data_IF_539574410015
#
_entry.id   IF_539574410015
#
_cell.length_a   1.000
_cell.length_b   1.000
_cell.length_c   1.000
_cell.angle_alpha   90.00
_cell.angle_beta   90.00
_cell.angle_gamma   90.00
#
_symmetry.space_group_name_H-M   'P 1'
#
loop_
_entity.id
_entity.type
_entity.pdbx_description
1 polymer ?
#
# COMPACT_ATOMS: atom_id res chain seq x y z
N UNK A 1 -29.55 -36.69 31.41
CA UNK A 1 -28.94 -36.43 29.54
C UNK A 1 -29.15 -34.87 29.79
N UNK A 2 -27.99 -34.23 29.58
CA UNK A 2 -27.98 -32.79 29.95
C UNK A 2 -26.96 -32.11 28.41
N UNK A 3 -27.81 -31.46 27.74
CA UNK A 3 -27.13 -30.79 26.29
C UNK A 3 -27.19 -29.41 26.86
N UNK A 4 -25.83 -29.31 26.40
CA UNK A 4 -25.37 -27.75 26.60
C UNK A 4 -25.77 -27.47 25.16
N UNK A 5 -25.90 -25.93 25.30
CA UNK A 5 -26.23 -25.19 24.40
C UNK A 5 -24.90 -24.35 23.85
N UNK A 6 -24.49 -24.34 22.96
CA UNK A 6 -23.30 -23.61 22.49
C UNK A 6 -23.52 -22.70 21.96
N UNK A 7 -23.34 -21.09 23.08
CA UNK A 7 -24.43 -19.82 22.56
C UNK A 7 -22.99 -19.35 21.52
N UNK A 8 -22.91 -19.91 20.21
CA UNK A 8 -22.25 -19.05 19.05
C UNK A 8 -22.35 -17.66 19.31
N UNK A 9 -21.53 -16.96 20.18
CA UNK A 9 -21.34 -15.95 19.80
C UNK A 9 -20.22 -15.37 18.85
N UNK A 10 -21.16 -14.67 17.51
CA UNK A 10 -20.46 -14.58 16.30
C UNK A 10 -20.03 -13.08 16.64
N UNK A 11 -18.58 -12.62 16.80
CA UNK A 11 -17.72 -11.74 16.54
C UNK A 11 -18.07 -10.87 15.43
N UNK A 12 -19.01 -9.77 15.47
CA UNK A 12 -18.59 -9.02 14.60
C UNK A 12 -17.88 -8.12 14.57
N UNK A 13 -16.79 -8.39 13.27
CA UNK A 13 -15.57 -7.81 13.53
C UNK A 13 -16.26 -6.00 12.69
N UNK A 14 -15.71 -5.18 13.31
CA UNK A 14 -15.96 -4.01 12.76
C UNK A 14 -15.40 -3.80 11.18
N UNK A 15 -15.85 -4.08 10.36
CA UNK A 15 -15.46 -3.58 8.93
C UNK A 15 -14.97 -2.64 8.81
N UNK A 16 -14.02 -2.08 9.44
CA UNK A 16 -13.36 -0.93 9.07
C UNK A 16 -12.70 -0.61 7.78
N UNK A 17 -13.22 0.70 7.70
CA UNK A 17 -13.49 1.79 6.37
C UNK A 17 -12.38 1.27 5.47
N UNK A 18 -12.88 0.16 4.46
CA UNK A 18 -11.80 -0.18 3.23
C UNK A 18 -12.36 0.84 2.07
N UNK A 19 -13.37 1.97 2.57
CA UNK A 19 -13.85 2.49 1.17
C UNK A 19 -13.32 3.77 0.88
N UNK A 20 -12.51 4.41 1.79
CA UNK A 20 -11.54 5.76 1.82
C UNK A 20 -10.77 5.36 0.92
N UNK A 21 -10.91 6.12 -0.56
CA UNK A 21 -10.30 6.17 -1.56
C UNK A 21 -8.62 6.72 -1.33
N UNK A 22 -8.77 7.59 -0.23
CA UNK A 22 -7.74 8.43 0.53
C UNK A 22 -6.69 7.42 0.96
N UNK A 23 -7.10 6.17 1.56
CA UNK A 23 -6.04 5.46 1.87
C UNK A 23 -5.96 4.41 1.35
N UNK A 24 -6.94 3.87 0.40
CA UNK A 24 -7.12 2.98 -0.28
C UNK A 24 -7.63 2.77 -1.69
N UNK A 25 -7.24 3.00 -2.71
CA UNK A 25 -5.90 2.93 -3.13
C UNK A 25 -3.93 3.85 -2.90
N UNK A 26 -5.31 5.03 -2.55
CA UNK A 26 -3.92 6.37 -2.66
C UNK A 26 -2.75 6.13 -1.85
N UNK A 27 -2.89 6.26 -0.72
CA UNK A 27 -1.79 6.63 0.51
C UNK A 27 -1.35 4.84 0.37
N UNK A 28 -1.78 4.05 0.27
CA UNK A 28 -1.30 2.46 0.03
C UNK A 28 -0.08 2.47 -0.97
N UNK A 29 -0.52 2.98 -2.22
CA UNK A 29 0.21 2.83 -3.50
C UNK A 29 1.42 3.86 -3.24
N UNK A 30 1.29 4.81 -2.28
CA UNK A 30 2.04 5.97 -1.96
C UNK A 30 3.40 5.43 -0.95
N UNK A 31 2.60 4.45 -0.34
CA UNK A 31 3.53 3.80 0.92
C UNK A 31 4.70 2.70 -0.12
N UNK A 32 4.09 1.89 -0.86
CA UNK A 32 4.83 0.88 -1.88
C UNK A 32 5.96 1.75 -2.12
N UNK A 33 5.77 2.67 -3.07
CA UNK A 33 7.09 3.25 -4.00
C UNK A 33 8.08 3.95 -2.73
N UNK A 34 7.16 4.75 -1.47
CA UNK A 34 8.44 5.17 -0.66
C UNK A 34 9.12 4.20 0.09
N UNK A 35 8.49 2.35 0.09
CA UNK A 35 8.75 1.81 0.86
C UNK A 35 9.90 0.90 0.05
N UNK A 36 9.83 0.73 -1.51
CA UNK A 36 10.71 0.50 -2.35
C UNK A 36 12.05 1.12 -2.40
N UNK A 37 11.74 2.58 -2.66
CA UNK A 37 12.65 3.36 -2.64
C UNK A 37 13.68 3.58 -1.45
N UNK A 38 13.12 2.97 -0.04
CA UNK A 38 13.66 2.94 1.13
C UNK A 38 14.59 1.34 1.00
N UNK A 39 13.72 0.35 0.51
CA UNK A 39 14.58 -0.62 0.17
C UNK A 39 16.07 -0.33 -0.25
N UNK A 40 15.45 -0.09 -1.80
CA UNK A 40 16.47 0.11 -2.90
C UNK A 40 17.78 1.00 -2.08
N UNK A 41 17.71 1.98 -1.35
CA UNK A 41 18.69 2.52 -0.76
C UNK A 41 19.53 1.50 0.28
N UNK A 42 18.58 1.11 1.19
CA UNK A 42 19.32 0.21 1.93
C UNK A 42 19.78 -0.93 1.67
N UNK A 43 19.48 -2.01 0.58
CA UNK A 43 19.84 -3.39 0.33
C UNK A 43 20.85 -3.12 -1.07
N UNK A 44 21.30 -3.95 -1.34
CA UNK A 44 22.29 -4.28 -2.61
C UNK A 44 21.59 -4.77 -3.50
N UNK A 45 20.01 -5.58 -3.17
CA UNK A 45 19.65 -6.22 -4.22
C UNK A 45 18.47 -5.62 -5.11
N UNK A 46 18.58 -4.08 -4.84
CA UNK A 46 17.62 -3.59 -5.74
C UNK A 46 18.29 -2.63 -6.04
N UNK A 47 18.86 -1.57 -6.98
CA UNK A 47 18.95 -0.42 -7.44
C UNK A 47 17.98 0.68 -7.11
N UNK A 48 18.57 1.95 -6.44
CA UNK A 48 17.98 3.01 -6.67
C UNK A 48 16.97 3.37 -8.13
N UNK A 49 15.55 3.91 -8.23
CA UNK A 49 15.25 4.10 -9.08
C UNK A 49 14.80 5.91 -8.61
N UNK A 50 15.65 6.64 -9.23
CA UNK A 50 14.93 7.84 -8.79
C UNK A 50 12.96 8.52 -9.04
N UNK A 51 12.47 7.30 -10.34
CA UNK A 51 11.19 7.13 -10.55
C UNK A 51 10.46 6.95 -9.03
N UNK A 52 10.55 6.06 -8.42
CA UNK A 52 10.18 5.30 -7.22
C UNK A 52 9.51 6.86 -6.28
N UNK A 53 10.51 8.04 -6.07
CA UNK A 53 10.17 8.78 -5.19
C UNK A 53 9.21 9.74 -5.70
N UNK A 54 9.66 10.14 -7.48
CA UNK A 54 8.33 10.75 -7.55
C UNK A 54 6.93 9.88 -8.09
N UNK A 55 6.83 8.93 -8.18
CA UNK A 55 5.53 8.06 -8.00
C UNK A 55 5.06 7.85 -6.35
N UNK A 56 6.03 7.70 -5.71
CA UNK A 56 5.34 8.05 -4.22
C UNK A 56 5.12 9.05 -3.75
N UNK A 57 5.52 10.11 -4.24
CA UNK A 57 4.81 11.89 -3.77
C UNK A 57 3.50 12.28 -4.85
N UNK A 58 3.14 11.89 -6.02
CA UNK A 58 2.13 11.84 -6.75
C UNK A 58 0.87 11.27 -6.29
N UNK A 59 1.20 9.71 -5.86
CA UNK A 59 0.29 8.95 -4.83
C UNK A 59 -0.23 9.58 -3.46
N UNK A 60 1.12 10.10 -2.73
CA UNK A 60 0.51 11.03 -1.53
C UNK A 60 -0.24 12.30 -2.48
N UNK A 61 0.15 13.09 -3.25
CA UNK A 61 -0.91 14.08 -3.87
C UNK A 61 -2.03 13.62 -3.83
N UNK A 62 -2.33 12.75 -4.55
CA UNK A 62 -4.07 12.06 -4.75
C UNK A 62 -4.52 11.91 -3.05
N UNK A 63 -4.18 10.96 -2.57
CA UNK A 63 -4.19 10.76 -1.59
C UNK A 63 -4.72 11.83 -0.44
N UNK A 64 -3.97 13.29 -0.45
CA UNK A 64 -4.26 14.24 -0.01
C UNK A 64 -4.91 15.21 -0.51
N UNK A 65 -5.60 14.70 -1.66
CA UNK A 65 -6.68 15.55 -2.69
C UNK A 65 -8.01 14.75 -2.14
N UNK A 66 -8.00 14.07 -1.72
CA UNK A 66 -9.05 12.72 -1.68
C UNK A 66 -9.31 12.67 -0.46
N UNK A 67 -8.48 12.49 0.50
CA UNK A 67 -8.83 12.91 2.32
C UNK A 67 -9.77 13.38 2.87
N UNK A 68 -10.53 12.77 3.63
CA UNK A 68 -11.86 13.07 4.44
C UNK A 68 -11.02 13.28 6.09
N UNK A 69 -10.40 12.22 6.30
CA UNK A 69 -9.75 12.08 7.60
C UNK A 69 -8.21 13.02 7.64
N UNK A 70 -7.61 14.03 6.76
CA UNK A 70 -6.88 14.77 6.86
C UNK A 70 -5.55 14.45 6.58
N UNK A 71 -4.84 15.49 6.21
CA UNK A 71 -3.40 15.10 5.99
C UNK A 71 -2.21 14.45 7.27
N UNK A 72 -2.76 14.66 8.07
CA UNK A 72 -1.63 13.98 9.41
C UNK A 72 -1.71 12.32 9.18
N UNK A 73 -3.38 12.08 9.56
CA UNK A 73 -3.77 10.77 9.53
C UNK A 73 -3.63 10.61 8.02
N UNK A 74 -3.12 10.60 6.67
CA UNK A 74 -2.48 10.42 5.65
C UNK A 74 -1.37 9.90 5.67
N UNK A 75 -0.26 10.52 6.21
CA UNK A 75 1.14 10.89 6.51
C UNK A 75 1.30 9.33 7.65
N UNK A 76 0.57 9.50 9.02
CA UNK A 76 0.86 8.36 9.12
C UNK A 76 0.77 7.25 9.31
N UNK A 77 -0.47 7.10 8.44
CA UNK A 77 -1.02 5.33 7.65
C UNK A 77 0.16 5.23 6.32
N UNK A 78 0.89 6.29 5.51
CA UNK A 78 2.13 6.38 4.68
C UNK A 78 2.64 5.88 5.23
N UNK A 79 3.86 6.51 6.22
CA UNK A 79 4.92 6.01 7.12
C UNK A 79 4.72 4.25 7.85
N UNK A 80 3.49 4.23 8.20
CA UNK A 80 3.40 2.87 9.15
C UNK A 80 3.59 1.89 7.79
N UNK A 81 2.56 1.88 6.70
CA UNK A 81 2.56 0.75 5.57
C UNK A 81 3.83 0.86 5.08
N UNK A 82 4.76 2.09 4.56
CA UNK A 82 5.77 2.50 3.76
C UNK A 82 7.30 1.43 4.36
N UNK A 83 7.28 0.88 5.57
CA UNK A 83 8.11 -0.33 6.30
C UNK A 83 7.21 -1.28 6.19
N UNK A 84 6.37 -1.69 6.29
CA UNK A 84 5.45 -2.84 5.99
C UNK A 84 6.20 -3.59 4.77
N UNK A 85 6.04 -2.52 3.74
CA UNK A 85 6.32 -2.46 2.07
C UNK A 85 7.36 -3.02 1.76
N UNK A 86 9.02 -2.63 2.96
CA UNK A 86 9.97 -2.90 2.91
C UNK A 86 10.25 -4.33 2.85
N UNK A 87 9.66 -5.16 4.30
CA UNK A 87 9.58 -6.07 4.10
C UNK A 87 9.19 -7.39 3.40
N UNK A 88 7.85 -6.76 2.85
CA UNK A 88 6.73 -7.49 1.87
C UNK A 88 8.20 -7.41 0.47
N UNK A 89 8.97 -6.34 0.03
CA UNK A 89 9.73 -6.32 -1.15
C UNK A 89 11.02 -7.44 -0.76
N UNK A 90 11.30 -7.62 0.78
CA UNK A 90 12.88 -8.26 1.19
C UNK A 90 12.13 -9.75 0.94
N UNK A 91 11.08 -10.20 1.08
CA UNK A 91 10.44 -11.72 1.11
C UNK A 91 9.96 -11.76 -0.22
N UNK A 92 9.46 -10.82 -1.19
CA UNK A 92 9.23 -10.72 -2.83
C UNK A 92 10.79 -11.17 -3.06
N UNK A 93 11.72 -10.41 -3.16
CA UNK A 93 13.19 -10.82 -3.76
C UNK A 93 13.76 -12.05 -3.34
N UNK A 94 13.30 -12.21 -2.10
CA UNK A 94 14.07 -13.84 -1.08
C UNK A 94 13.43 -14.46 -1.91
N UNK A 95 11.89 -14.14 -3.05
CA UNK A 95 11.27 -15.90 -3.90
C UNK A 95 10.28 -16.33 -2.70
N UNK A 96 9.83 -15.49 -1.63
CA UNK A 96 8.56 -16.26 -0.62
C UNK A 96 6.84 -15.83 -1.71
N UNK A 97 6.78 -17.39 -2.05
CA UNK A 97 5.35 -17.27 -3.39
C UNK A 97 4.43 -16.82 -2.37
N UNK A 98 3.83 -16.55 -1.45
CA UNK A 98 3.06 -15.15 -1.12
C UNK A 98 3.48 -13.78 -0.90
N UNK A 99 4.45 -13.72 -0.94
CA UNK A 99 5.03 -12.28 -0.97
C UNK A 99 4.68 -11.43 -2.53
N UNK A 100 5.66 -12.66 -2.91
CA UNK A 100 5.34 -12.24 -5.01
C UNK A 100 4.25 -12.51 -5.32
N UNK A 101 2.77 -12.96 -5.25
CA UNK A 101 1.72 -12.79 -4.97
C UNK A 101 0.90 -11.11 -4.86
N UNK A 102 1.37 -11.07 -3.45
CA UNK A 102 0.49 -10.20 -3.05
C UNK A 102 1.45 -8.69 -3.13
N UNK A 103 3.10 -8.49 -4.09
CA UNK A 103 3.74 -7.78 -4.40
C UNK A 103 3.22 -7.16 -5.47
N UNK A 104 3.07 -8.58 -6.65
CA UNK A 104 2.42 -8.44 -8.09
C UNK A 104 1.03 -7.73 -8.32
N UNK A 105 0.11 -8.15 -7.29
CA UNK A 105 -1.47 -8.09 -7.02
C UNK A 105 -1.37 -6.37 -6.79
N UNK A 106 -0.63 -6.04 -5.82
CA UNK A 106 -0.28 -4.56 -5.29
C UNK A 106 0.13 -3.74 -6.59
N UNK A 107 0.84 -4.07 -7.38
CA UNK A 107 1.37 -3.67 -7.93
C UNK A 107 0.51 -3.21 -9.36
N UNK A 108 -0.08 -4.42 -9.65
CA UNK A 108 -1.02 -4.24 -10.67
C UNK A 108 -2.17 -3.25 -10.63
N UNK A 109 -2.79 -2.70 -8.95
CA UNK A 109 -3.92 -2.47 -8.56
C UNK A 109 -3.58 -0.65 -8.54
N UNK A 110 -2.04 -0.50 -8.40
CA UNK A 110 -1.51 0.70 -8.27
C UNK A 110 -1.74 1.18 -9.77
N UNK A 111 -0.74 0.53 -10.73
CA UNK A 111 -0.93 0.75 -12.07
C UNK A 111 -2.50 1.33 -12.60
N UNK A 112 -3.32 0.56 -12.36
CA UNK A 112 -4.77 0.84 -12.75
C UNK A 112 -5.03 1.59 -12.26
N UNK A 113 -4.88 2.12 -11.14
CA UNK A 113 -4.98 3.27 -10.23
C UNK A 113 -4.19 4.73 -11.12
N UNK A 114 -3.84 4.38 -11.31
CA UNK A 114 -2.38 5.18 -11.89
C UNK A 114 -2.89 6.34 -12.51
N UNK A 115 -3.35 5.25 -13.75
CA UNK A 115 -4.25 5.50 -14.77
C UNK A 115 -5.19 6.34 -14.84
N UNK A 116 -5.99 6.19 -13.76
CA UNK A 116 -7.27 7.38 -13.56
C UNK A 116 -6.93 8.17 -12.74
N UNK A 117 -5.82 8.62 -12.47
CA UNK A 117 -4.85 9.65 -11.48
C UNK A 117 -4.08 10.92 -12.79
N UNK A 118 -4.67 11.90 -12.64
CA UNK A 118 -4.01 13.12 -13.37
C UNK A 118 -2.76 13.34 -12.88
N UNK A 119 -2.42 13.23 -11.20
CA UNK A 119 -0.79 13.70 -10.85
C UNK A 119 -0.11 12.35 -11.42
N UNK A 120 -0.46 10.59 -11.54
CA UNK A 120 0.31 9.81 -12.03
C UNK A 120 0.56 9.05 -13.21
N UNK A 121 -0.77 9.79 -14.26
CA UNK A 121 -0.99 9.00 -15.64
C UNK A 121 0.48 9.45 -16.57
N UNK A 122 0.80 10.41 -15.95
CA UNK A 122 2.29 10.61 -17.07
C UNK A 122 3.52 10.38 -16.93
N UNK A 123 3.38 9.59 -15.29
CA UNK A 123 5.19 9.15 -14.34
C UNK A 123 5.64 7.90 -15.10
N UNK A 124 5.07 7.11 -15.90
CA UNK A 124 5.62 6.08 -16.16
C UNK A 124 5.96 5.96 -17.70
N UNK A 125 6.16 6.81 -18.57
CA UNK A 125 6.35 7.22 -20.12
C UNK A 125 7.33 8.23 -20.02
N UNK A 126 8.07 7.87 -19.00
CA UNK A 126 9.53 8.71 -19.26
C UNK A 126 10.67 7.66 -19.07
#
# INVERSE_FOLDING_TARGET
MRFWAAATAVLALPAFAADDPALYPAAQCAALWFGQDDYAHASRLMKPDPGDLVMAEAFRTVALRLTTVGPEAIDAFITKQRRLMGFMIDDYISGDDQSQDLYQSLMQDCDAFAATQPETQNLRQK
#
